data_IF_290728920296
#
_entry.id   IF_290728920296
#
_cell.length_a   1.000
_cell.length_b   1.000
_cell.length_c   1.000
_cell.angle_alpha   90.00
_cell.angle_beta   90.00
_cell.angle_gamma   90.00
#
_symmetry.space_group_name_H-M   'P 1'
#
loop_
_entity.id
_entity.type
_entity.pdbx_description
1 polymer ?
#
# COMPACT_ATOMS: atom_id res chain seq x y z
N UNK A 1 17.19 17.60 1.06
CA UNK A 1 17.74 17.15 2.74
C UNK A 1 18.81 16.53 2.66
N UNK A 2 18.79 14.75 1.82
CA UNK A 2 20.07 14.19 1.67
C UNK A 2 20.82 14.64 1.41
N UNK A 3 21.37 15.76 0.28
CA UNK A 3 22.23 16.04 -0.38
C UNK A 3 22.96 16.56 0.66
N UNK A 4 22.04 18.02 1.22
CA UNK A 4 23.11 18.53 2.39
C UNK A 4 22.90 18.04 3.59
N UNK A 5 22.89 16.88 4.33
CA UNK A 5 23.32 15.64 5.62
C UNK A 5 24.92 15.45 4.53
N UNK A 6 24.79 14.91 3.59
CA UNK A 6 25.85 14.34 2.78
C UNK A 6 27.56 15.54 3.09
N UNK A 7 26.35 16.68 2.64
CA UNK A 7 27.37 17.82 2.65
C UNK A 7 28.45 17.91 3.85
N UNK A 8 27.21 17.98 4.98
CA UNK A 8 27.95 18.19 6.59
C UNK A 8 28.17 16.91 6.89
N UNK A 9 27.88 16.13 6.91
CA UNK A 9 29.03 14.49 7.33
C UNK A 9 30.17 15.19 6.54
N UNK A 10 30.40 15.60 5.10
CA UNK A 10 31.58 15.43 4.48
C UNK A 10 32.63 16.57 4.98
N UNK A 11 31.86 17.60 5.64
CA UNK A 11 32.46 19.05 6.41
C UNK A 11 33.02 18.33 7.84
N UNK A 12 32.85 17.53 8.31
CA UNK A 12 32.84 17.13 9.60
C UNK A 12 34.06 16.31 9.56
N UNK A 13 33.80 15.67 8.20
CA UNK A 13 34.78 14.73 8.39
C UNK A 13 36.75 15.45 7.92
N UNK A 14 36.05 16.14 6.65
CA UNK A 14 37.43 16.94 6.63
C UNK A 14 37.99 17.89 7.98
N UNK A 15 37.37 18.10 8.90
CA UNK A 15 37.68 19.40 10.30
C UNK A 15 38.19 17.91 11.08
N UNK A 16 37.62 16.59 11.09
CA UNK A 16 38.30 15.83 11.86
C UNK A 16 39.28 15.06 11.30
N UNK A 17 39.72 14.57 10.35
CA UNK A 17 40.63 14.04 9.61
C UNK A 17 41.26 14.77 8.66
N UNK A 18 42.19 15.36 8.44
CA UNK A 18 42.62 16.48 7.80
C UNK A 18 43.69 15.66 6.75
N UNK A 19 44.03 14.56 6.96
CA UNK A 19 44.58 13.94 5.97
C UNK A 19 44.60 12.10 5.64
N UNK A 20 43.05 12.42 5.34
CA UNK A 20 42.21 11.13 4.28
C UNK A 20 43.33 10.61 3.19
N UNK A 21 43.24 9.76 2.75
CA UNK A 21 43.74 8.97 1.47
C UNK A 21 42.93 9.83 0.04
N UNK A 22 41.60 9.36 0.28
CA UNK A 22 40.94 9.39 -0.76
C UNK A 22 40.27 11.19 -0.71
N UNK A 23 39.99 11.14 -2.06
CA UNK A 23 38.89 12.37 -1.74
C UNK A 23 37.49 11.99 -1.43
N UNK A 24 36.87 13.26 -0.90
CA UNK A 24 35.38 13.11 -0.64
C UNK A 24 34.87 12.27 -1.88
N UNK A 25 34.73 12.64 -3.28
CA UNK A 25 34.18 12.82 -4.07
C UNK A 25 34.13 10.92 -4.36
N UNK A 26 35.36 10.90 -4.58
CA UNK A 26 35.88 9.18 -4.59
C UNK A 26 35.14 8.41 -3.64
N UNK A 27 35.43 8.77 -2.24
CA UNK A 27 34.71 7.50 -1.41
C UNK A 27 33.47 7.87 -1.12
N UNK A 28 32.78 9.21 -1.67
CA UNK A 28 30.75 8.99 -2.37
C UNK A 28 30.85 8.10 -3.18
N UNK A 29 31.45 8.26 -4.07
CA UNK A 29 31.24 6.93 -5.41
C UNK A 29 31.46 5.63 -5.31
N UNK A 30 32.16 5.24 -4.24
CA UNK A 30 32.48 4.10 -3.89
C UNK A 30 31.46 3.49 -2.92
N UNK A 31 30.90 4.80 -1.51
CA UNK A 31 30.00 4.22 -0.52
C UNK A 31 28.72 4.12 -1.40
N UNK A 32 28.05 4.90 -3.05
CA UNK A 32 26.99 5.10 -3.34
C UNK A 32 26.89 3.82 -4.60
N UNK A 33 28.60 3.25 -5.01
CA UNK A 33 28.60 1.97 -5.82
C UNK A 33 28.10 0.91 -4.85
N UNK A 34 28.40 0.48 -3.52
CA UNK A 34 28.26 -0.59 -2.60
C UNK A 34 26.58 -0.08 -2.33
N UNK A 35 26.09 0.99 -1.65
CA UNK A 35 24.74 1.25 -1.80
C UNK A 35 23.97 0.53 -2.87
N UNK A 36 24.17 0.75 -4.03
CA UNK A 36 23.19 0.47 -5.34
C UNK A 36 23.60 -1.32 -5.08
N UNK A 37 24.67 -1.50 -5.39
CA UNK A 37 24.56 -3.17 -5.30
C UNK A 37 23.81 -3.69 -4.21
N UNK A 38 24.03 -2.98 -2.82
CA UNK A 38 23.67 -3.81 -1.87
C UNK A 38 21.84 -3.73 -1.52
N UNK A 39 21.35 -2.38 -2.56
CA UNK A 39 20.00 -2.20 -2.82
C UNK A 39 19.32 -3.27 -3.97
N UNK A 40 20.13 -3.33 -4.79
CA UNK A 40 19.82 -4.93 -5.72
C UNK A 40 19.76 -6.22 -5.08
N UNK A 41 20.24 -6.64 -4.59
CA UNK A 41 20.78 -7.65 -3.14
C UNK A 41 19.40 -7.32 -2.39
N UNK A 42 18.89 -6.41 -1.85
CA UNK A 42 17.94 -6.13 -1.23
C UNK A 42 18.41 -6.43 0.42
N UNK A 43 19.77 -5.94 0.40
CA UNK A 43 20.43 -5.99 1.93
C UNK A 43 20.48 -5.00 2.60
N UNK A 44 20.24 -5.08 4.06
CA UNK A 44 19.71 -4.05 4.85
C UNK A 44 21.30 -3.44 5.36
N UNK A 45 22.79 -5.21 5.55
CA UNK A 45 23.86 -5.36 6.45
C UNK A 45 24.54 -6.16 5.00
N UNK A 46 25.87 -5.47 5.16
CA UNK A 46 27.19 -6.20 4.29
C UNK A 46 28.18 -6.13 5.10
N UNK A 47 29.09 -7.32 4.41
CA UNK A 47 30.20 -7.44 5.25
C UNK A 47 31.53 -6.99 4.79
N UNK A 48 32.83 -7.28 4.86
CA UNK A 48 34.05 -6.54 4.52
C UNK A 48 34.52 -7.18 3.19
N UNK A 49 33.93 -7.96 2.89
CA UNK A 49 34.11 -8.44 1.75
C UNK A 49 33.88 -7.75 0.71
N UNK A 50 32.01 -7.24 1.06
CA UNK A 50 31.01 -6.07 -0.20
C UNK A 50 31.92 -4.85 -0.03
N UNK A 51 32.38 -4.17 0.87
CA UNK A 51 33.46 -3.05 1.22
C UNK A 51 34.72 -3.40 -0.35
N UNK A 52 35.34 -4.39 -0.03
CA UNK A 52 36.48 -4.68 -0.94
C UNK A 52 35.99 -4.87 -2.25
N UNK A 53 35.36 -5.46 -2.58
CA UNK A 53 34.68 -5.43 -3.76
C UNK A 53 33.97 -3.86 -4.34
N UNK A 54 34.01 -2.91 -3.51
CA UNK A 54 33.64 -1.70 -3.67
C UNK A 54 35.48 -0.76 -4.24
N UNK A 55 36.34 -1.64 -4.11
CA UNK A 55 37.55 -0.67 -3.69
C UNK A 55 37.64 0.08 -2.36
N UNK A 56 36.76 -0.22 -1.07
CA UNK A 56 36.73 0.30 -0.17
C UNK A 56 37.53 0.33 1.17
N UNK A 57 38.32 0.55 1.34
CA UNK A 57 39.59 0.09 2.98
C UNK A 57 38.46 0.33 4.21
N UNK A 58 38.73 -0.89 4.36
CA UNK A 58 38.04 -0.92 5.89
C UNK A 58 38.16 -0.01 6.93
N UNK A 59 39.65 0.57 7.19
CA UNK A 59 39.67 1.69 7.66
C UNK A 59 39.31 3.03 7.46
N UNK A 60 39.37 3.47 6.14
CA UNK A 60 38.86 4.42 5.55
C UNK A 60 37.62 4.65 5.66
N UNK A 61 36.66 3.16 5.20
CA UNK A 61 34.78 3.31 5.44
C UNK A 61 34.66 3.65 7.34
N UNK A 62 35.75 3.68 7.93
CA UNK A 62 35.35 3.83 9.49
C UNK A 62 35.52 5.47 10.04
N UNK A 63 36.07 5.95 8.85
CA UNK A 63 36.07 7.61 8.64
C UNK A 63 34.62 8.19 8.86
N UNK A 64 33.95 7.53 7.55
CA UNK A 64 32.94 7.86 7.53
C UNK A 64 31.69 7.06 8.42
N UNK A 65 31.98 6.80 9.05
CA UNK A 65 30.67 6.36 9.91
C UNK A 65 29.63 7.04 10.71
N UNK A 66 29.45 8.27 9.90
CA UNK A 66 27.92 8.64 9.94
C UNK A 66 26.98 8.81 8.97
N UNK A 67 27.58 7.80 7.83
CA UNK A 67 26.99 7.50 6.76
C UNK A 67 27.20 5.94 6.60
N UNK A 68 27.91 4.91 6.75
CA UNK A 68 28.40 3.66 6.75
C UNK A 68 29.13 3.40 8.13
N UNK A 69 28.33 2.95 9.02
CA UNK A 69 28.94 2.09 10.34
C UNK A 69 28.97 0.57 10.50
N UNK A 70 30.26 0.60 11.11
CA UNK A 70 29.84 -1.24 12.01
C UNK A 70 28.78 -1.05 12.93
N UNK A 71 28.42 -2.45 12.92
CA UNK A 71 27.54 -2.55 14.02
C UNK A 71 28.11 -3.40 14.98
N UNK A 72 28.02 -3.02 16.34
CA UNK A 72 28.50 -4.01 17.45
C UNK A 72 27.61 -5.29 17.74
N UNK A 73 27.34 -5.83 16.58
CA UNK A 73 26.96 -7.58 16.53
C UNK A 73 27.95 -8.05 15.74
N UNK A 74 28.49 -9.26 16.53
CA UNK A 74 29.02 -9.96 15.61
C UNK A 74 28.19 -11.58 14.95
N UNK A 75 28.18 -11.57 14.36
CA UNK A 75 27.41 -12.86 14.14
C UNK A 75 27.85 -14.02 14.27
N UNK A 76 27.77 -15.04 15.16
CA UNK A 76 28.40 -16.36 16.07
C UNK A 76 28.21 -17.16 14.73
N UNK A 77 28.90 -16.98 14.04
CA UNK A 77 29.22 -18.26 12.82
C UNK A 77 30.56 -18.92 13.19
N UNK A 78 31.18 -20.05 12.29
CA UNK A 78 32.84 -20.35 12.26
C UNK A 78 33.69 -19.19 12.10
N UNK A 79 33.51 -18.02 11.89
CA UNK A 79 34.29 -16.73 11.42
C UNK A 79 33.39 -15.80 12.05
N UNK A 80 34.39 -15.03 13.05
CA UNK A 80 33.74 -13.73 13.75
C UNK A 80 33.93 -12.33 12.57
N UNK A 81 32.53 -12.47 11.63
CA UNK A 81 33.08 -11.35 10.32
C UNK A 81 32.02 -9.67 10.96
N UNK A 82 33.36 -8.64 10.78
CA UNK A 82 32.27 -7.47 11.36
C UNK A 82 31.40 -7.25 10.14
N UNK A 83 30.50 -6.95 10.53
CA UNK A 83 28.71 -6.76 10.04
C UNK A 83 29.05 -4.86 9.74
N UNK A 84 28.65 -4.59 8.74
CA UNK A 84 28.37 -3.00 7.93
C UNK A 84 26.82 -2.64 7.87
N UNK A 85 26.29 -1.41 8.07
CA UNK A 85 25.06 -0.94 7.45
C UNK A 85 25.63 0.47 7.42
N UNK A 86 24.31 0.97 6.11
CA UNK A 86 24.48 2.57 6.22
C UNK A 86 23.73 2.80 7.87
N UNK A 87 23.52 4.18 7.90
CA UNK A 87 22.73 4.78 9.06
C UNK A 87 21.18 4.42 9.19
N UNK A 88 20.94 4.34 8.09
CA UNK A 88 19.32 4.60 7.42
C UNK A 88 19.16 3.69 5.77
N UNK A 89 17.89 3.27 5.82
CA UNK A 89 17.95 2.60 4.44
C UNK A 89 17.80 4.05 3.65
N UNK A 90 17.21 4.96 3.64
CA UNK A 90 16.85 5.88 3.02
C UNK A 90 17.96 6.97 2.92
N UNK A 91 19.62 6.63 3.17
CA UNK A 91 20.68 6.76 2.96
C UNK A 91 21.50 6.13 2.00
N UNK A 92 20.56 4.77 2.40
CA UNK A 92 21.06 3.62 1.16
C UNK A 92 20.71 4.08 -0.25
N UNK A 93 19.47 4.34 -0.22
CA UNK A 93 18.75 4.48 -1.31
C UNK A 93 19.21 5.95 -1.85
N UNK A 94 19.79 7.14 -1.20
CA UNK A 94 19.94 7.56 -1.95
C UNK A 94 21.15 7.83 -2.20
N UNK A 95 22.21 7.28 -1.54
CA UNK A 95 23.84 6.90 -1.94
C UNK A 95 23.65 6.12 -3.12
N UNK A 96 22.84 5.61 -3.50
CA UNK A 96 22.12 4.73 -4.65
C UNK A 96 22.32 5.25 -6.12
N UNK A 97 20.71 5.98 -5.59
CA UNK A 97 20.64 7.22 -6.57
C UNK A 97 21.69 8.10 -7.06
N UNK A 98 22.80 8.68 -6.20
CA UNK A 98 23.62 9.38 -6.56
C UNK A 98 24.71 9.30 -7.02
N UNK A 99 24.75 7.86 -7.34
CA UNK A 99 26.02 6.96 -7.66
C UNK A 99 25.45 6.50 -9.11
N UNK A 100 23.98 6.20 -9.10
CA UNK A 100 23.52 6.21 -10.80
C UNK A 100 23.58 7.49 -11.61
N UNK A 101 23.17 8.66 -10.93
CA UNK A 101 23.20 10.00 -11.32
C UNK A 101 24.65 10.33 -11.79
N UNK A 102 25.48 10.32 -10.82
CA UNK A 102 26.96 10.37 -11.12
C UNK A 102 27.67 9.63 -12.13
N UNK A 103 27.39 8.72 -12.31
CA UNK A 103 28.22 7.84 -13.19
C UNK A 103 27.57 8.11 -14.61
N UNK A 104 26.52 8.16 -14.45
CA UNK A 104 25.83 8.83 -15.58
C UNK A 104 26.18 10.09 -16.05
N UNK A 105 26.80 11.31 -15.03
CA UNK A 105 26.93 12.84 -15.73
C UNK A 105 28.53 12.17 -16.08
N UNK A 106 29.62 11.60 -15.50
CA UNK A 106 30.67 11.69 -15.84
C UNK A 106 30.84 10.76 -16.81
N UNK A 107 30.34 9.34 -17.03
CA UNK A 107 30.93 8.29 -17.92
C UNK A 107 29.59 7.93 -19.08
N UNK A 108 28.63 8.55 -18.77
CA UNK A 108 27.80 8.55 -19.96
C UNK A 108 26.97 7.02 -20.00
N UNK A 109 27.54 6.28 -18.75
CA UNK A 109 26.90 4.84 -18.72
C UNK A 109 25.53 4.82 -17.95
N UNK A 110 24.82 4.13 -18.19
CA UNK A 110 23.60 3.68 -17.68
C UNK A 110 23.56 2.70 -16.89
N UNK A 111 24.30 2.74 -15.64
CA UNK A 111 24.07 1.34 -14.75
C UNK A 111 22.91 0.67 -14.52
N UNK A 112 21.66 0.86 -14.78
CA UNK A 112 20.70 0.24 -14.70
C UNK A 112 20.19 -0.76 -15.56
N UNK A 113 21.23 -0.47 -16.57
CA UNK A 113 21.14 -1.69 -17.78
C UNK A 113 22.17 -1.98 -18.20
N UNK A 114 23.11 -3.08 -18.22
CA UNK A 114 23.88 -3.49 -18.04
C UNK A 114 24.53 -3.77 -19.88
N UNK A 115 23.69 -3.64 -20.94
CA UNK A 115 24.33 -3.31 -22.16
C UNK A 115 24.01 -2.00 -22.87
N UNK A 116 23.67 -1.10 -21.98
CA UNK A 116 23.36 0.37 -22.92
C UNK A 116 24.75 1.36 -22.20
N UNK A 117 25.82 1.44 -23.16
CA UNK A 117 26.61 2.64 -22.95
C UNK A 117 26.28 3.91 -23.60
N UNK A 118 25.33 4.14 -24.18
CA UNK A 118 24.76 5.61 -24.63
C UNK A 118 23.26 5.43 -24.58
N UNK A 119 23.08 6.47 -23.96
CA UNK A 119 21.74 6.51 -23.93
C UNK A 119 21.46 8.69 -23.60
N UNK A 120 20.12 9.07 -23.28
CA UNK A 120 20.10 10.50 -22.62
C UNK A 120 19.69 10.36 -20.82
N UNK A 121 19.74 11.29 -20.30
CA UNK A 121 19.25 10.89 -18.80
C UNK A 121 17.97 10.60 -18.67
N UNK A 122 16.57 11.24 -19.57
CA UNK A 122 15.69 10.62 -19.75
C UNK A 122 15.82 9.06 -20.35
N UNK A 123 16.55 8.26 -20.63
CA UNK A 123 16.53 7.01 -20.97
C UNK A 123 17.23 6.01 -19.54
N UNK A 124 17.84 6.86 -18.65
CA UNK A 124 18.21 6.41 -17.37
C UNK A 124 16.99 6.21 -16.43
N UNK A 125 16.06 7.68 -16.47
CA UNK A 125 15.21 7.68 -15.45
C UNK A 125 14.23 6.87 -16.23
N UNK A 126 13.80 6.51 -17.16
CA UNK A 126 12.76 5.21 -18.03
C UNK A 126 13.35 3.80 -17.23
N UNK A 127 14.36 3.78 -17.25
CA UNK A 127 14.72 2.21 -16.65
C UNK A 127 14.51 2.43 -15.12
N UNK A 128 14.54 3.29 -14.48
CA UNK A 128 14.62 3.40 -13.24
C UNK A 128 13.41 3.14 -13.06
N UNK A 129 12.32 3.99 -13.46
CA UNK A 129 10.87 4.01 -13.40
C UNK A 129 10.06 2.21 -13.80
N UNK A 130 10.73 2.01 -15.04
CA UNK A 130 10.67 0.16 -15.31
C UNK A 130 11.27 -0.62 -14.16
N UNK A 131 12.12 -0.55 -13.68
CA UNK A 131 12.44 -1.48 -12.70
C UNK A 131 11.85 -1.36 -11.07
N UNK A 132 11.30 -0.10 -10.52
CA UNK A 132 10.55 0.31 -9.88
C UNK A 132 9.33 -0.11 -9.94
N UNK A 133 8.63 -0.39 -11.08
CA UNK A 133 7.20 -0.83 -11.37
C UNK A 133 7.28 -2.46 -11.74
N UNK A 134 8.23 -3.14 -11.43
CA UNK A 134 8.55 -4.21 -11.67
C UNK A 134 8.95 -4.68 -10.37
N UNK A 135 9.06 -4.32 -9.74
CA UNK A 135 9.66 -4.43 -7.87
C UNK A 135 7.99 -4.89 -7.39
N UNK A 136 8.14 -5.92 -7.28
CA UNK A 136 7.41 -6.85 -5.54
C UNK A 136 7.18 -6.07 -4.57
N UNK A 137 8.03 -5.38 -4.18
CA UNK A 137 8.29 -4.81 -2.46
C UNK A 137 8.08 -3.50 -2.67
N UNK A 138 8.16 -2.76 -3.70
CA UNK A 138 8.35 -1.07 -3.82
C UNK A 138 10.02 -0.83 -3.16
N UNK A 139 10.62 -1.84 -2.85
CA UNK A 139 12.23 -1.21 -2.12
C UNK A 139 13.21 -0.14 -2.94
N UNK A 140 12.27 0.25 -4.34
CA UNK A 140 12.96 1.16 -5.18
C UNK A 140 12.13 2.26 -5.39
N UNK A 141 11.39 2.35 -4.84
CA UNK A 141 10.20 3.88 -4.53
C UNK A 141 11.21 5.47 -4.47
N UNK A 142 11.83 4.90 -3.10
CA UNK A 142 12.23 6.16 -2.53
C UNK A 142 14.00 6.51 -3.24
N UNK A 143 14.50 5.55 -3.54
CA UNK A 143 15.31 5.39 -4.78
C UNK A 143 15.16 6.18 -5.85
N UNK A 144 14.14 5.66 -7.01
CA UNK A 144 13.44 6.40 -7.43
C UNK A 144 12.92 7.90 -7.77
N UNK A 145 12.54 8.05 -6.45
CA UNK A 145 12.42 9.63 -5.65
C UNK A 145 13.72 10.14 -5.81
N UNK A 146 14.83 9.77 -5.51
CA UNK A 146 15.59 10.54 -4.92
C UNK A 146 16.40 10.47 -6.59
N UNK A 147 16.51 9.86 -7.68
CA UNK A 147 16.91 9.53 -9.04
C UNK A 147 16.49 11.17 -9.52
N UNK A 148 15.07 11.08 -9.45
CA UNK A 148 14.36 12.15 -10.29
C UNK A 148 14.86 13.51 -9.93
N UNK A 149 14.75 13.59 -8.21
CA UNK A 149 15.21 15.01 -7.74
C UNK A 149 16.80 15.27 -7.44
N UNK A 150 17.61 14.47 -7.59
CA UNK A 150 18.90 14.80 -8.00
C UNK A 150 19.26 15.33 -9.71
N UNK A 151 18.18 14.84 -10.90
CA UNK A 151 18.48 15.31 -11.93
C UNK A 151 18.12 17.13 -12.07
N UNK A 152 17.33 17.53 -10.88
CA UNK A 152 16.74 18.84 -10.90
C UNK A 152 18.05 20.00 -10.95
N UNK A 153 18.09 20.87 -11.77
CA UNK A 153 18.99 22.55 -11.75
C UNK A 153 19.61 22.36 -10.41
N UNK A 154 18.41 22.34 -9.41
CA UNK A 154 18.93 23.22 -7.98
C UNK A 154 19.39 22.02 -7.22
N UNK A 155 19.05 21.07 -7.24
CA UNK A 155 19.80 19.68 -6.48
C UNK A 155 21.38 20.08 -7.48
N UNK A 156 21.55 19.83 -8.56
CA UNK A 156 22.79 19.98 -9.66
C UNK A 156 23.93 21.14 -8.86
N UNK A 157 23.37 22.11 -8.75
CA UNK A 157 24.08 23.48 -7.48
C UNK A 157 24.36 22.86 -6.28
N UNK A 158 23.91 22.02 -5.71
CA UNK A 158 24.17 22.04 -4.55
C UNK A 158 25.00 20.61 -4.62
N UNK A 159 25.17 19.67 -5.45
CA UNK A 159 26.08 18.73 -6.00
C UNK A 159 27.29 19.10 -6.28
N UNK A 160 27.41 20.18 -6.82
CA UNK A 160 28.76 21.08 -7.26
C UNK A 160 29.94 21.16 -5.75
N UNK A 161 29.59 20.78 -4.86
CA UNK A 161 30.22 21.28 -3.33
C UNK A 161 30.93 20.23 -3.02
N UNK A 162 30.51 18.82 -3.13
CA UNK A 162 30.45 17.23 -3.20
C UNK A 162 31.37 16.41 -4.47
N UNK A 163 30.57 17.29 -5.29
CA UNK A 163 31.62 16.08 -6.69
C UNK A 163 31.38 17.27 -7.96
N UNK A 164 32.86 17.38 -8.39
CA UNK A 164 33.41 18.14 -9.68
C UNK A 164 32.68 18.07 -11.26
N UNK A 165 31.14 18.31 -11.44
CA UNK A 165 30.28 17.62 -12.78
C UNK A 165 31.14 18.74 -13.70
N UNK A 166 31.42 17.70 -14.75
CA UNK A 166 31.88 18.41 -16.16
C UNK A 166 31.15 18.21 -17.35
N UNK A 167 29.93 17.57 -17.23
CA UNK A 167 28.93 17.81 -17.86
C UNK A 167 27.08 18.82 -17.61
N UNK A 168 26.92 19.78 -18.52
CA UNK A 168 26.22 20.75 -18.67
C UNK A 168 25.13 19.82 -19.25
N UNK A 169 24.15 18.82 -18.36
CA UNK A 169 22.84 18.07 -19.00
C UNK A 169 21.50 19.62 -19.00
N UNK A 170 21.67 20.14 -19.69
CA UNK A 170 20.15 20.89 -20.28
C UNK A 170 19.56 20.09 -20.34
N UNK A 171 18.67 18.94 -19.71
CA UNK A 171 18.07 17.58 -20.38
C UNK A 171 16.88 17.90 -20.15
N UNK A 172 16.21 17.84 -21.04
CA UNK A 172 14.41 18.28 -20.92
C UNK A 172 13.85 17.37 -20.06
N UNK A 173 13.74 17.65 -18.87
CA UNK A 173 12.77 16.58 -17.87
C UNK A 173 11.10 16.39 -18.45
N UNK A 174 11.08 16.89 -19.45
CA UNK A 174 9.87 16.49 -20.14
C UNK A 174 9.32 15.21 -20.67
N UNK A 175 10.43 14.50 -20.99
CA UNK A 175 10.43 13.52 -21.86
C UNK A 175 10.21 12.26 -20.63
N UNK A 176 11.03 12.60 -19.25
CA UNK A 176 10.41 12.01 -18.31
C UNK A 176 8.99 11.88 -17.59
N UNK A 177 9.04 13.10 -17.49
CA UNK A 177 7.26 13.74 -17.01
C UNK A 177 6.36 12.96 -18.13
N UNK A 178 6.10 13.18 -19.08
CA UNK A 178 5.63 12.19 -19.71
C UNK A 178 5.59 10.91 -20.65
N UNK A 179 6.75 10.28 -19.65
CA UNK A 179 6.98 8.87 -19.47
C UNK A 179 5.86 8.40 -18.32
N UNK A 180 6.33 8.91 -17.28
CA UNK A 180 5.72 8.79 -15.96
C UNK A 180 4.03 8.79 -16.35
N UNK A 181 3.60 9.85 -16.97
CA UNK A 181 2.38 9.97 -17.14
C UNK A 181 1.81 8.70 -17.76
N UNK A 182 2.51 8.47 -19.07
CA UNK A 182 2.19 7.08 -19.57
C UNK A 182 2.09 5.82 -19.06
N UNK A 183 2.82 6.05 -18.13
CA UNK A 183 2.69 4.51 -16.86
C UNK A 183 1.65 4.90 -16.18
N UNK A 184 1.66 6.22 -15.61
CA UNK A 184 -0.08 6.51 -14.71
C UNK A 184 -1.38 5.87 -15.11
N UNK A 185 -1.31 6.52 -16.64
CA UNK A 185 -2.50 6.51 -17.43
C UNK A 185 -2.65 4.73 -17.73
N UNK A 186 -1.66 3.73 -17.52
CA UNK A 186 -2.05 2.06 -17.76
C UNK A 186 -2.93 1.48 -15.87
N UNK A 187 -3.30 0.44 -15.96
CA UNK A 187 -3.73 -0.04 -15.00
C UNK A 187 -2.41 -0.58 -14.02
N UNK A 188 -2.51 0.51 -13.21
CA UNK A 188 -1.37 0.43 -12.14
C UNK A 188 -2.15 -0.02 -11.12
N UNK A 189 -1.73 -0.82 -9.58
CA UNK A 189 -2.00 -0.74 -8.27
C UNK A 189 -1.62 0.53 -7.80
N UNK A 190 -2.66 0.85 -6.82
CA UNK A 190 -2.70 2.41 -6.22
C UNK A 190 -1.02 2.78 -5.24
N UNK A 191 -0.41 1.51 -4.86
CA UNK A 191 0.40 1.82 -4.19
C UNK A 191 1.68 2.32 -5.42
N UNK A 192 2.12 1.64 -6.57
CA UNK A 192 2.80 2.34 -7.78
C UNK A 192 2.40 3.42 -8.18
N UNK A 193 1.19 3.52 -8.55
CA UNK A 193 0.73 4.82 -8.75
C UNK A 193 1.24 6.11 -8.07
N UNK A 194 0.65 5.85 -6.62
CA UNK A 194 0.89 6.50 -6.04
C UNK A 194 2.50 7.12 -5.96
N UNK A 195 4.10 6.03 -5.84
CA UNK A 195 4.77 6.68 -5.83
C UNK A 195 5.46 6.83 -7.30
N UNK A 196 4.48 7.11 -8.62
CA UNK A 196 4.54 7.97 -9.64
C UNK A 196 4.31 9.64 -9.72
N UNK A 197 3.22 9.75 -8.82
CA UNK A 197 2.77 10.75 -8.34
C UNK A 197 3.98 11.62 -7.42
N UNK A 198 4.46 10.88 -6.44
CA UNK A 198 5.60 11.61 -5.75
C UNK A 198 6.42 11.73 -6.26
N UNK A 199 6.95 10.92 -7.52
CA UNK A 199 8.36 11.12 -9.05
C UNK A 199 7.33 12.47 -9.57
N UNK A 200 6.42 12.59 -10.16
CA UNK A 200 6.06 13.64 -10.55
C UNK A 200 6.16 15.07 -9.94
N UNK A 201 5.61 14.87 -8.52
CA UNK A 201 6.19 16.33 -7.55
C UNK A 201 7.32 16.41 -7.18
N UNK A 202 8.39 15.06 -7.11
CA UNK A 202 10.07 15.84 -7.33
C UNK A 202 10.42 16.13 -8.50
N UNK A 203 9.66 15.81 -9.80
CA UNK A 203 10.45 16.82 -10.72
C UNK A 203 9.51 18.00 -11.00
N UNK A 204 8.55 18.77 -10.41
CA UNK A 204 7.79 19.81 -10.23
C UNK A 204 6.98 19.28 -11.32
N UNK A 205 5.77 18.48 -11.39
CA UNK A 205 5.00 18.05 -12.26
C UNK A 205 3.65 18.38 -11.67
N UNK A 206 2.94 19.43 -11.32
CA UNK A 206 1.57 18.96 -10.38
C UNK A 206 0.49 19.10 -11.41
N UNK A 207 0.10 18.87 -13.23
CA UNK A 207 -0.33 19.33 -13.67
C UNK A 207 -1.56 18.31 -13.56
N UNK A 208 -1.30 16.60 -13.50
CA UNK A 208 -2.84 16.21 -12.98
C UNK A 208 -3.52 16.17 -12.35
N UNK A 209 -2.72 17.02 -10.71
CA UNK A 209 -3.37 16.89 -9.42
C UNK A 209 -3.80 18.19 -9.87
N UNK A 210 -3.62 19.64 -10.50
CA UNK A 210 -4.18 20.75 -10.72
C UNK A 210 -5.85 20.21 -11.25
N UNK A 211 -5.58 19.30 -12.69
CA UNK A 211 -6.39 18.50 -13.25
C UNK A 211 -7.88 18.31 -12.46
N UNK A 212 -7.15 17.81 -11.28
CA UNK A 212 -8.41 17.32 -10.36
C UNK A 212 -8.76 17.95 -9.21
N UNK A 213 -8.05 19.07 -9.47
CA UNK A 213 -8.73 19.78 -8.33
C UNK A 213 -9.50 20.81 -8.87
N UNK A 214 -9.29 20.98 -10.31
CA UNK A 214 -10.19 22.16 -11.00
C UNK A 214 -11.80 21.19 -11.29
N UNK A 215 -11.61 19.72 -11.08
CA UNK A 215 -12.81 18.84 -11.53
C UNK A 215 -13.20 18.98 -10.43
N UNK A 216 -12.72 18.68 -9.16
CA UNK A 216 -13.36 19.06 -7.74
C UNK A 216 -13.87 20.01 -7.17
N UNK A 217 -13.42 21.60 -7.79
CA UNK A 217 -14.12 22.68 -7.41
C UNK A 217 -15.37 22.91 -8.65
N UNK A 218 -15.08 22.27 -9.39
CA UNK A 218 -16.39 22.68 -10.82
C UNK A 218 -17.68 21.78 -10.42
N UNK A 219 -17.29 20.91 -9.94
CA UNK A 219 -18.79 19.66 -9.66
C UNK A 219 -19.12 19.05 -10.55
N UNK A 220 -18.45 19.00 -12.08
CA UNK A 220 -18.41 18.10 -13.03
C UNK A 220 -18.83 16.79 -12.49
N UNK A 221 -19.91 16.14 -12.49
CA UNK A 221 -20.21 14.86 -12.62
C UNK A 221 -19.86 13.69 -14.02
N UNK A 222 -18.69 13.83 -14.34
CA UNK A 222 -18.19 13.39 -15.64
C UNK A 222 -17.24 11.93 -15.13
N UNK A 223 -17.15 11.24 -15.63
CA UNK A 223 -16.29 9.97 -16.00
C UNK A 223 -15.47 10.12 -15.45
N UNK A 224 -13.91 9.87 -14.41
CA UNK A 224 -12.41 9.85 -14.26
C UNK A 224 -12.16 8.46 -14.83
N UNK A 225 -11.28 9.59 -15.67
CA UNK A 225 -10.17 7.95 -16.31
C UNK A 225 -9.22 7.37 -15.07
N UNK A 226 -8.58 6.19 -15.48
CA UNK A 226 -7.76 5.63 -14.24
C UNK A 226 -6.74 6.76 -13.59
N UNK A 227 -6.07 7.78 -15.00
CA UNK A 227 -5.01 8.35 -14.47
C UNK A 227 -5.46 9.49 -13.58
N UNK A 228 -6.98 10.11 -13.12
CA UNK A 228 -7.54 10.42 -12.73
C UNK A 228 -7.97 10.22 -11.39
N UNK A 229 -8.79 8.90 -11.42
CA UNK A 229 -8.69 8.50 -10.07
C UNK A 229 -7.50 8.30 -9.01
N UNK A 230 -6.28 7.73 -9.72
CA UNK A 230 -5.19 7.87 -9.31
C UNK A 230 -4.52 9.26 -8.04
N UNK A 231 -5.08 10.19 -9.46
CA UNK A 231 -4.65 11.32 -8.65
C UNK A 231 -5.31 12.25 -8.02
N UNK A 232 -6.75 11.71 -7.81
CA UNK A 232 -7.58 11.87 -6.92
C UNK A 232 -7.36 10.98 -5.63
N UNK A 233 -7.49 9.97 -5.46
CA UNK A 233 -6.41 9.06 -4.15
C UNK A 233 -5.23 9.55 -4.14
N UNK A 234 -4.11 9.80 -4.89
CA UNK A 234 -2.88 10.86 -4.16
C UNK A 234 -3.27 12.23 -3.55
N UNK A 235 -4.16 12.96 -4.71
CA UNK A 235 -4.69 14.07 -3.51
C UNK A 235 -5.36 13.81 -2.28
N UNK A 236 -5.88 12.83 -1.91
CA UNK A 236 -7.17 12.52 -0.95
C UNK A 236 -6.06 12.13 0.23
N UNK A 237 -5.37 11.34 -0.40
CA UNK A 237 -3.92 10.88 0.91
C UNK A 237 -2.77 11.54 1.54
N UNK A 238 -2.62 12.40 0.72
CA UNK A 238 -1.55 13.71 0.82
C UNK A 238 -2.27 15.01 1.27
N UNK A 239 -3.57 15.27 1.77
CA UNK A 239 -4.10 16.22 1.98
C UNK A 239 -3.72 16.43 3.57
N UNK A 240 -3.05 17.26 3.90
CA UNK A 240 -3.00 17.80 5.67
C UNK A 240 -3.87 17.58 6.64
N UNK A 241 -5.43 17.62 5.82
CA UNK A 241 -6.74 16.97 6.74
C UNK A 241 -6.65 15.93 6.82
N UNK A 242 -7.16 15.45 8.06
CA UNK A 242 -7.67 14.17 8.69
C UNK A 242 -8.45 13.76 7.45
N UNK A 243 -9.01 12.56 6.59
CA UNK A 243 -10.02 11.97 6.34
C UNK A 243 -11.64 12.09 7.21
N UNK A 244 -12.18 12.60 7.37
CA UNK A 244 -12.74 12.24 8.68
C UNK A 244 -14.41 11.82 7.81
N UNK A 245 -14.54 11.96 6.84
CA UNK A 245 -15.72 11.50 5.69
C UNK A 245 -15.37 11.11 4.41
N UNK A 246 -15.24 10.27 4.38
CA UNK A 246 -14.95 10.00 2.53
C UNK A 246 -16.48 9.09 1.63
N UNK A 247 -17.11 9.65 0.71
CA UNK A 247 -18.13 9.59 -0.12
C UNK A 247 -18.10 9.24 -1.58
N UNK A 248 -17.76 8.39 -1.59
CA UNK A 248 -17.23 7.57 -2.68
C UNK A 248 -18.04 8.27 -4.02
N UNK A 249 -19.26 8.16 -3.40
CA UNK A 249 -20.17 8.77 -4.77
C UNK A 249 -20.36 10.10 -5.10
N UNK A 250 -19.76 10.96 -4.07
CA UNK A 250 -19.21 12.55 -4.88
C UNK A 250 -18.56 12.34 -6.15
N UNK A 251 -18.05 11.47 -6.67
CA UNK A 251 -17.46 10.65 -7.52
C UNK A 251 -17.36 10.22 -8.93
N UNK A 252 -18.57 9.05 -8.33
CA UNK A 252 -19.05 7.93 -9.09
C UNK A 252 -20.47 7.37 -8.80
N UNK A 253 -21.13 7.89 -9.98
CA UNK A 253 -22.84 7.31 -9.78
C UNK A 253 -22.76 5.67 -9.74
N UNK A 254 -23.27 5.29 -8.36
CA UNK A 254 -23.34 3.69 -8.03
C UNK A 254 -23.84 2.71 -8.99
N UNK A 255 -24.22 3.33 -10.09
CA UNK A 255 -24.30 1.99 -11.34
C UNK A 255 -23.03 1.75 -11.76
N UNK A 256 -22.00 2.43 -12.02
CA UNK A 256 -20.97 2.76 -12.41
C UNK A 256 -19.89 2.26 -11.94
N UNK A 257 -19.70 1.59 -10.49
CA UNK A 257 -18.55 1.37 -9.55
C UNK A 257 -18.28 -0.04 -10.44
N UNK A 258 -17.08 0.02 -10.70
CA UNK A 258 -16.47 -1.91 -10.93
C UNK A 258 -15.60 -1.46 -9.33
N UNK A 259 -15.19 -2.80 -9.38
CA UNK A 259 -14.32 -3.52 -8.56
C UNK A 259 -13.08 -2.80 -8.43
N UNK A 260 -12.61 -2.43 -9.48
CA UNK A 260 -11.34 -1.90 -10.06
C UNK A 260 -11.17 -0.55 -9.76
N UNK A 261 -12.01 0.12 -9.25
CA UNK A 261 -12.06 1.59 -8.83
C UNK A 261 -12.54 1.28 -7.38
N UNK A 262 -13.20 0.19 -6.93
CA UNK A 262 -12.83 0.37 -5.58
C UNK A 262 -11.72 -0.24 -4.86
N UNK A 263 -10.65 -0.93 -5.47
CA UNK A 263 -9.35 -1.32 -5.36
C UNK A 263 -8.76 0.20 -5.32
N UNK A 264 -8.85 0.61 -6.62
CA UNK A 264 -8.06 2.15 -6.38
C UNK A 264 -8.33 2.63 -5.64
N UNK A 265 -9.47 2.96 -4.19
CA UNK A 265 -9.93 3.70 -3.71
C UNK A 265 -9.73 3.34 -2.14
N UNK A 266 -9.40 1.97 -1.89
CA UNK A 266 -8.96 1.08 -0.91
C UNK A 266 -8.03 2.11 0.14
N UNK A 267 -7.17 2.73 -0.16
CA UNK A 267 -6.40 3.26 0.61
C UNK A 267 -6.63 4.55 1.45
N UNK A 268 -8.19 5.31 0.77
CA UNK A 268 -8.76 6.30 0.90
C UNK A 268 -9.63 5.45 1.84
N UNK A 269 -10.34 4.90 1.97
CA UNK A 269 -11.39 4.19 2.77
C UNK A 269 -10.58 3.80 4.18
N UNK A 270 -9.37 3.47 3.99
CA UNK A 270 -8.49 2.54 5.00
C UNK A 270 -8.27 3.98 5.64
N UNK A 271 -7.91 5.19 5.03
CA UNK A 271 -7.17 6.34 6.12
C UNK A 271 -8.35 7.39 6.78
N UNK A 272 -9.42 6.99 5.78
CA UNK A 272 -10.69 7.48 6.63
C UNK A 272 -11.46 7.18 7.94
N UNK A 273 -11.72 8.10 8.31
CA UNK A 273 -12.67 7.70 9.46
C UNK A 273 -14.18 6.81 9.49
N UNK A 274 -14.71 7.77 8.53
CA UNK A 274 -15.81 7.43 7.65
C UNK A 274 -15.58 7.27 6.49
N UNK A 275 -16.37 6.22 6.05
CA UNK A 275 -16.39 5.91 4.48
C UNK A 275 -17.78 5.49 4.08
N UNK A 276 -18.25 6.11 2.67
CA UNK A 276 -19.84 5.68 2.65
C UNK A 276 -19.78 5.15 0.91
N UNK A 277 -20.32 4.35 0.81
CA UNK A 277 -19.66 3.44 -0.42
C UNK A 277 -21.66 2.66 -0.57
N UNK A 278 -21.58 3.51 -2.12
CA UNK A 278 -23.01 2.96 -2.70
C UNK A 278 -22.96 2.07 -4.04
N UNK A 279 -23.20 0.90 -4.06
CA UNK A 279 -22.95 0.19 -5.46
C UNK A 279 -23.70 -0.88 -5.59
N UNK A 280 -24.19 -1.98 -6.76
CA UNK A 280 -24.91 -2.70 -6.77
C UNK A 280 -24.49 -3.88 -6.00
N UNK A 281 -22.87 -4.10 -6.70
CA UNK A 281 -22.36 -5.54 -5.96
C UNK A 281 -20.84 -5.20 -5.19
N UNK A 282 -20.48 -6.24 -4.38
CA UNK A 282 -19.05 -6.18 -3.95
C UNK A 282 -18.69 -7.48 -4.58
N UNK A 283 -17.96 -8.54 -5.34
CA UNK A 283 -17.86 -9.82 -5.60
C UNK A 283 -16.38 -9.75 -6.19
N UNK A 284 -15.91 -9.15 -6.50
CA UNK A 284 -14.08 -8.86 -6.83
C UNK A 284 -13.55 -8.37 -5.78
N UNK A 285 -11.80 -8.85 -5.55
CA UNK A 285 -11.03 -8.29 -5.01
C UNK A 285 -11.55 -8.00 -3.47
N UNK A 286 -12.49 -8.85 -2.76
CA UNK A 286 -12.79 -9.06 -1.13
C UNK A 286 -11.94 -8.60 -0.36
N UNK A 287 -10.34 -9.29 -1.13
CA UNK A 287 -8.99 -9.09 -0.22
C UNK A 287 -8.47 -7.95 0.18
N UNK A 288 -8.78 -6.52 -0.56
CA UNK A 288 -8.83 -5.40 -0.28
C UNK A 288 -9.19 -5.16 1.10
N UNK A 289 -11.02 -5.15 0.86
CA UNK A 289 -11.59 -4.54 2.11
C UNK A 289 -11.76 -5.58 3.28
N UNK A 290 -11.06 -7.01 3.20
CA UNK A 290 -10.70 -7.45 3.98
C UNK A 290 -9.27 -6.98 4.89
N UNK A 291 -8.73 -6.99 3.70
CA UNK A 291 -7.18 -6.15 4.59
C UNK A 291 -7.78 -4.81 5.21
N UNK A 292 -8.61 -4.54 4.74
CA UNK A 292 -8.45 -2.78 5.42
C UNK A 292 -9.27 -3.38 6.92
N UNK A 293 -10.37 -4.56 6.88
CA UNK A 293 -11.39 -4.54 8.10
C UNK A 293 -10.63 -4.84 9.28
N UNK A 294 -9.55 -5.94 8.42
CA UNK A 294 -8.61 -6.78 9.69
C UNK A 294 -7.34 -5.79 10.15
N UNK A 295 -7.13 -5.10 9.49
CA UNK A 295 -5.87 -4.04 9.79
C UNK A 295 -5.89 -3.12 11.27
N UNK A 296 -5.26 -3.38 11.64
CA UNK A 296 -4.98 -2.55 13.04
C UNK A 296 -4.89 -1.17 12.86
N UNK A 297 -3.80 -1.02 11.61
CA UNK A 297 -3.71 0.48 11.36
C UNK A 297 -4.55 1.68 10.30
N UNK A 298 -6.01 0.56 10.30
CA UNK A 298 -6.81 1.64 9.65
C UNK A 298 -7.53 2.33 10.84
N UNK A 299 -7.31 3.49 10.21
CA UNK A 299 -8.39 4.68 10.36
C UNK A 299 -9.85 4.28 10.59
N UNK A 300 -10.60 3.70 9.83
CA UNK A 300 -11.73 3.42 9.90
C UNK A 300 -12.58 3.06 10.95
N UNK A 301 -13.48 3.60 10.80
CA UNK A 301 -14.51 3.19 12.40
C UNK A 301 -15.64 2.84 11.73
N UNK A 302 -16.17 3.42 10.94
CA UNK A 302 -17.34 3.94 10.05
C UNK A 302 -17.42 3.84 8.84
N UNK A 303 -18.17 1.98 8.65
CA UNK A 303 -17.96 2.23 7.34
C UNK A 303 -19.65 1.50 6.61
N UNK A 304 -20.40 2.71 6.11
CA UNK A 304 -21.29 2.79 5.69
C UNK A 304 -21.78 1.94 4.12
N UNK A 305 -22.02 1.32 3.99
CA UNK A 305 -22.24 0.07 2.77
C UNK A 305 -23.71 -0.09 2.56
N UNK A 306 -24.12 0.72 1.53
CA UNK A 306 -25.34 0.43 0.66
C UNK A 306 -25.05 -0.63 -0.52
N UNK A 307 -25.20 -1.51 0.06
CA UNK A 307 -25.24 -2.74 -1.31
C UNK A 307 -26.00 -3.62 -0.93
N UNK A 308 -26.97 -4.76 -2.61
CA UNK A 308 -27.41 -5.55 -2.24
C UNK A 308 -27.09 -6.46 -2.34
N UNK A 309 -25.64 -6.91 -2.55
CA UNK A 309 -25.01 -8.38 -2.51
C UNK A 309 -23.61 -7.71 -1.61
N UNK A 310 -23.22 -8.46 -0.57
CA UNK A 310 -22.42 -8.18 -0.21
C UNK A 310 -21.01 -9.91 -0.08
N UNK A 311 -20.49 -10.44 -1.23
CA UNK A 311 -19.73 -11.41 -1.02
C UNK A 311 -18.57 -11.59 -0.71
N UNK A 312 -18.15 -12.06 1.02
CA UNK A 312 -17.07 -11.86 1.30
C UNK A 312 -16.20 -13.44 1.29
N UNK A 313 -16.76 -14.47 0.92
CA UNK A 313 -17.02 -16.27 1.16
C UNK A 313 -15.03 -16.11 0.31
N UNK A 314 -15.08 -17.39 1.41
CA UNK A 314 -13.23 -17.56 0.88
C UNK A 314 -12.39 -16.54 1.48
N UNK A 315 -12.38 -15.56 2.25
CA UNK A 315 -11.41 -15.12 2.66
C UNK A 315 -11.57 -14.81 4.11
N UNK A 316 -9.67 -15.09 4.76
CA UNK A 316 -9.63 -14.97 5.96
C UNK A 316 -10.27 -14.18 7.10
N UNK A 317 -11.38 -13.55 7.10
CA UNK A 317 -11.82 -12.61 7.91
C UNK A 317 -12.04 -12.74 9.91
N UNK A 318 -11.91 -14.25 9.62
CA UNK A 318 -11.69 -14.80 11.00
C UNK A 318 -12.90 -14.29 11.71
N UNK A 319 -12.72 -14.31 13.32
CA UNK A 319 -14.00 -13.80 14.12
C UNK A 319 -13.86 -12.03 14.48
N UNK A 320 -12.26 -11.77 14.45
CA UNK A 320 -12.13 -10.48 14.32
C UNK A 320 -12.50 -9.52 13.19
N UNK A 321 -12.53 -10.33 12.26
CA UNK A 321 -13.14 -9.21 10.83
C UNK A 321 -14.50 -9.13 10.50
N UNK A 322 -15.16 -10.16 11.27
CA UNK A 322 -16.39 -10.31 11.45
C UNK A 322 -17.21 -9.52 12.43
N UNK A 323 -16.17 -9.32 13.28
CA UNK A 323 -16.92 -8.50 14.69
C UNK A 323 -16.96 -6.93 13.84
N UNK A 324 -15.97 -6.72 12.93
CA UNK A 324 -16.17 -5.29 12.78
C UNK A 324 -17.25 -5.03 11.47
N UNK A 325 -17.32 -6.15 10.80
CA UNK A 325 -18.20 -6.26 9.62
C UNK A 325 -19.95 -6.08 11.14
N UNK A 326 -20.00 -6.48 11.99
CA UNK A 326 -20.85 -6.68 12.65
C UNK A 326 -21.59 -5.09 12.93
N UNK A 327 -20.63 -4.43 13.23
CA UNK A 327 -20.65 -3.09 13.63
C UNK A 327 -21.30 -2.37 12.49
N UNK A 328 -20.77 -2.98 11.35
CA UNK A 328 -21.49 -2.03 10.28
C UNK A 328 -22.46 -2.45 9.94
N UNK A 329 -23.07 -3.92 10.08
CA UNK A 329 -24.66 -3.68 9.83
C UNK A 329 -25.32 -3.53 11.08
N UNK A 330 -24.70 -3.12 12.53
CA UNK A 330 -25.74 -2.43 13.52
C UNK A 330 -25.82 -0.86 12.69
N UNK A 331 -25.76 -0.24 11.66
CA UNK A 331 -26.01 0.82 11.42
C UNK A 331 -27.22 0.81 10.96
N UNK A 332 -27.95 1.79 11.31
CA UNK A 332 -29.92 1.82 10.80
C UNK A 332 -29.67 2.11 8.96
N UNK A 333 -28.53 2.48 8.74
CA UNK A 333 -28.18 3.00 7.17
C UNK A 333 -27.88 2.40 6.31
N UNK A 334 -27.63 0.85 7.03
CA UNK A 334 -27.13 -0.41 6.08
C UNK A 334 -28.28 -0.91 5.56
N UNK A 335 -28.12 -1.08 3.93
CA UNK A 335 -28.75 -2.18 2.91
C UNK A 335 -28.63 -3.22 2.55
N UNK A 336 -27.47 -3.99 2.95
CA UNK A 336 -27.12 -5.57 2.85
C UNK A 336 -28.37 -6.68 2.73
N UNK A 337 -28.50 -6.47 1.37
CA UNK A 337 -29.37 -7.79 1.47
C UNK A 337 -29.01 -9.38 1.57
N UNK A 338 -28.34 -9.74 0.96
CA UNK A 338 -27.49 -10.93 0.75
C UNK A 338 -26.22 -10.62 1.30
N UNK A 339 -25.28 -11.56 2.13
CA UNK A 339 -24.38 -11.41 2.77
C UNK A 339 -24.10 -12.66 2.85
N UNK A 340 -22.86 -12.33 1.81
CA UNK A 340 -22.48 -14.02 1.92
C UNK A 340 -20.35 -14.33 2.39
N UNK A 341 -20.74 -14.93 3.71
CA UNK A 341 -19.38 -15.63 4.15
C UNK A 341 -18.65 -17.12 4.28
N UNK A 342 -19.16 -17.89 3.53
CA UNK A 342 -18.87 -19.25 3.52
C UNK A 342 -17.31 -19.05 3.18
N UNK A 343 -16.59 -20.21 4.09
CA UNK A 343 -15.36 -20.62 4.43
C UNK A 343 -14.68 -19.34 4.41
N UNK A 344 -14.68 -18.33 5.92
CA UNK A 344 -14.61 -17.18 5.98
C UNK A 344 -13.43 -17.32 7.58
N UNK A 345 -13.68 -18.60 8.17
CA UNK A 345 -12.83 -18.91 9.59
C UNK A 345 -13.59 -18.43 10.80
N UNK A 346 -15.21 -18.25 10.49
CA UNK A 346 -16.20 -17.52 11.13
C UNK A 346 -15.91 -18.45 12.61
N UNK A 347 -16.30 -18.71 13.46
CA UNK A 347 -16.62 -19.33 14.97
C UNK A 347 -17.80 -19.02 15.35
N UNK A 348 -18.56 -19.42 16.30
CA UNK A 348 -19.61 -19.44 17.41
C UNK A 348 -19.55 -17.96 17.59
N UNK A 349 -18.32 -17.72 18.13
CA UNK A 349 -18.23 -15.91 18.63
C UNK A 349 -18.27 -14.95 17.91
N UNK A 350 -17.90 -15.52 16.07
CA UNK A 350 -18.22 -14.26 15.00
C UNK A 350 -19.60 -14.40 14.80
N UNK A 351 -20.30 -15.31 14.66
CA UNK A 351 -21.42 -15.69 14.58
C UNK A 351 -22.46 -14.94 15.46
N UNK A 352 -21.82 -14.81 17.01
CA UNK A 352 -22.98 -14.09 18.35
C UNK A 352 -22.65 -12.64 17.58
N UNK A 353 -21.44 -12.01 17.21
CA UNK A 353 -21.61 -10.91 17.11
C UNK A 353 -22.49 -10.34 15.85
N UNK A 354 -22.00 -11.52 14.59
CA UNK A 354 -23.19 -10.93 13.37
C UNK A 354 -24.61 -10.97 14.23
N UNK A 355 -24.99 -12.27 14.71
CA UNK A 355 -26.47 -12.58 15.23
C UNK A 355 -27.01 -11.07 16.27
N UNK A 356 -25.82 -10.64 17.29
CA UNK A 356 -26.00 -9.26 17.91
C UNK A 356 -26.45 -8.27 16.80
N UNK A 357 -25.63 -8.09 15.87
CA UNK A 357 -25.76 -6.81 15.09
C UNK A 357 -26.99 -7.00 13.97
N UNK A 358 -27.62 -8.38 13.69
CA UNK A 358 -29.00 -8.48 13.08
C UNK A 358 -30.58 -8.21 13.61
N UNK A 359 -30.29 -8.66 15.15
CA UNK A 359 -31.13 -8.18 16.30
C UNK A 359 -31.51 -6.73 16.34
N UNK A 360 -30.22 -5.90 15.91
CA UNK A 360 -30.27 -4.27 15.94
C UNK A 360 -30.77 -3.67 14.99
N UNK A 361 -30.54 -4.16 13.83
CA UNK A 361 -31.08 -3.94 12.75
C UNK A 361 -31.71 -4.80 11.79
N UNK A 362 -32.77 -5.61 12.53
CA UNK A 362 -33.66 -6.86 11.52
C UNK A 362 -34.00 -6.37 9.94
N UNK A 363 -34.40 -5.28 9.58
CA UNK A 363 -35.32 -5.53 8.63
C UNK A 363 -34.96 -5.52 7.10
N UNK A 364 -33.54 -5.40 7.16
CA UNK A 364 -32.78 -5.41 5.78
C UNK A 364 -32.03 -6.86 5.29
N UNK A 365 -31.80 -7.19 5.83
CA UNK A 365 -30.55 -8.89 5.36
C UNK A 365 -32.40 -9.88 5.01
N UNK A 366 -32.14 -10.59 3.65
CA UNK A 366 -32.64 -11.63 2.97
C UNK A 366 -31.96 -12.89 2.80
N UNK A 367 -30.69 -12.48 2.41
CA UNK A 367 -29.87 -14.04 2.32
C UNK A 367 -28.50 -13.76 3.22
N UNK A 368 -28.05 -14.79 3.97
CA UNK A 368 -27.12 -15.21 4.74
C UNK A 368 -26.22 -16.58 4.57
N UNK A 369 -25.29 -16.28 3.85
CA UNK A 369 -24.89 -17.81 4.03
C UNK A 369 -23.27 -17.22 5.27
N UNK A 370 -23.56 -18.71 5.41
CA UNK A 370 -22.55 -18.64 6.47
C UNK A 370 -21.76 -20.39 6.19
N UNK A 371 -22.17 -21.16 4.99
CA UNK A 371 -21.29 -22.36 4.76
C UNK A 371 -19.78 -22.45 4.84
N UNK A 372 -19.43 -24.07 6.03
CA UNK A 372 -17.82 -24.12 5.80
C UNK A 372 -17.38 -23.39 6.52
N UNK A 373 -17.93 -22.92 7.58
CA UNK A 373 -17.19 -22.36 9.00
C UNK A 373 -17.33 -23.11 10.17
N UNK A 374 -16.88 -22.50 11.15
CA UNK A 374 -16.78 -23.57 12.49
C UNK A 374 -18.27 -22.84 13.63
N UNK A 375 -19.34 -22.37 12.74
CA UNK A 375 -20.46 -21.69 13.67
C UNK A 375 -20.97 -22.95 14.16
N UNK A 376 -20.95 -23.66 15.32
CA UNK A 376 -21.23 -24.82 15.81
C UNK A 376 -22.79 -24.50 16.38
N UNK A 377 -23.14 -25.66 17.64
CA UNK A 377 -24.42 -25.50 17.95
C UNK A 377 -24.77 -24.02 19.02
N UNK A 378 -23.96 -23.44 19.61
CA UNK A 378 -23.87 -21.76 20.39
C UNK A 378 -24.07 -20.82 18.93
N UNK A 379 -23.03 -20.85 17.73
CA UNK A 379 -23.63 -19.70 16.73
C UNK A 379 -24.82 -20.28 16.20
N UNK A 380 -25.45 -21.00 16.43
CA UNK A 380 -26.53 -21.72 15.42
C UNK A 380 -28.06 -20.93 16.25
N UNK A 381 -27.46 -21.14 17.84
CA UNK A 381 -28.37 -20.49 18.78
C UNK A 381 -28.76 -18.89 19.01
N UNK A 382 -27.94 -18.45 18.52
CA UNK A 382 -27.50 -17.21 18.59
C UNK A 382 -28.00 -16.61 16.99
N UNK A 383 -28.08 -17.54 16.16
CA UNK A 383 -28.80 -16.92 14.71
C UNK A 383 -30.70 -17.40 15.01
N UNK A 384 -30.93 -18.53 15.43
CA UNK A 384 -32.18 -18.49 16.44
C UNK A 384 -32.68 -17.54 16.81
N UNK A 385 -32.23 -17.13 17.82
CA UNK A 385 -32.56 -15.88 18.41
C UNK A 385 -32.74 -14.87 17.42
N UNK A 386 -32.26 -14.27 16.64
CA UNK A 386 -32.76 -13.37 15.18
C UNK A 386 -33.92 -14.04 14.55
N UNK A 387 -33.87 -15.25 14.46
CA UNK A 387 -35.19 -15.67 13.41
C UNK A 387 -36.32 -15.12 14.22
N UNK A 388 -36.39 -15.85 15.85
CA UNK A 388 -37.04 -15.28 17.09
C UNK A 388 -37.91 -13.68 16.54
N UNK A 389 -37.43 -12.94 16.26
CA UNK A 389 -37.50 -11.26 16.30
C UNK A 389 -38.78 -11.44 15.07
N UNK A 390 -39.81 -10.84 15.62
CA UNK A 390 -40.64 -10.59 14.28
C UNK A 390 -40.79 -9.56 13.21
N UNK A 391 -39.36 -8.67 13.36
CA UNK A 391 -39.19 -7.81 12.53
C UNK A 391 -37.74 -8.20 11.70
N UNK A 392 -37.85 -9.66 12.25
CA UNK A 392 -36.83 -10.47 10.64
C UNK A 392 -37.30 -10.40 9.80
N UNK A 393 -36.69 -10.04 8.55
CA UNK A 393 -36.91 -10.52 7.30
C UNK A 393 -35.88 -11.55 5.85
N UNK A 394 -35.03 -12.27 6.88
CA UNK A 394 -34.14 -13.51 6.54
C UNK A 394 -35.04 -14.78 5.26
N UNK A 395 -34.99 -14.78 4.60
CA UNK A 395 -35.37 -15.36 3.45
C UNK A 395 -34.74 -16.83 3.72
N UNK A 396 -33.35 -16.32 3.44
CA UNK A 396 -32.37 -17.90 3.06
C UNK A 396 -31.73 -17.91 3.86
N UNK A 397 -31.38 -18.92 4.25
CA UNK A 397 -29.78 -19.16 5.57
C UNK A 397 -29.49 -20.65 5.03
N UNK A 398 -28.36 -20.30 4.84
CA UNK A 398 -27.24 -21.46 4.39
C UNK A 398 -26.11 -21.77 5.83
N UNK A 399 -25.80 -22.64 6.20
CA UNK A 399 -25.32 -22.95 7.62
C UNK A 399 -24.32 -24.87 6.98
N UNK A 400 -24.16 -25.26 5.27
CA UNK A 400 -24.13 -26.31 5.17
C UNK A 400 -22.33 -26.48 5.45
N UNK A 401 -22.18 -27.50 6.31
CA UNK A 401 -20.91 -28.18 6.58
C UNK A 401 -20.36 -26.61 8.06
N UNK A 402 -21.38 -26.64 8.79
CA UNK A 402 -20.99 -25.85 9.64
C UNK A 402 -21.09 -26.45 11.05
N UNK A 403 -20.86 -27.67 11.32
CA UNK A 403 -21.03 -28.42 12.31
C UNK A 403 -22.13 -28.50 13.55
N UNK A 404 -23.04 -27.95 12.59
CA UNK A 404 -24.70 -28.14 13.57
C UNK A 404 -25.13 -29.44 14.05
N UNK A 405 -25.31 -29.93 14.98
CA UNK A 405 -25.88 -30.84 15.56
C UNK A 405 -27.51 -30.52 15.71
N UNK A 406 -27.80 -32.06 16.65
CA UNK A 406 -29.45 -31.79 16.76
C UNK A 406 -29.85 -30.72 18.19
N UNK A 407 -28.90 -30.50 18.75
CA UNK A 407 -28.94 -29.34 19.25
C UNK A 407 -29.47 -27.74 18.70
N UNK A 408 -28.48 -27.56 17.60
CA UNK A 408 -28.59 -26.35 16.94
C UNK A 408 -29.85 -26.59 16.03
N UNK A 409 -30.13 -27.82 15.71
CA UNK A 409 -30.80 -28.17 15.07
C UNK A 409 -32.58 -27.89 15.60
N UNK A 410 -32.74 -28.78 17.05
CA UNK A 410 -33.39 -28.01 17.95
C UNK A 410 -33.79 -26.24 18.26
N UNK A 411 -33.03 -25.51 18.37
CA UNK A 411 -32.81 -24.45 18.58
C UNK A 411 -33.48 -23.91 17.40
N UNK A 412 -33.00 -23.83 15.91
CA UNK A 412 -33.90 -23.56 14.83
C UNK A 412 -35.64 -24.11 14.52
N UNK A 413 -35.95 -25.09 15.10
CA UNK A 413 -37.37 -25.86 14.90
C UNK A 413 -38.05 -24.83 15.67
N UNK A 414 -37.42 -24.51 17.23
CA UNK A 414 -38.12 -23.66 18.49
C UNK A 414 -38.37 -22.23 17.80
N UNK A 415 -37.75 -21.42 17.00
CA UNK A 415 -37.59 -19.76 16.34
C UNK A 415 -38.64 -20.50 15.09
N UNK A 416 -38.36 -21.02 14.97
CA UNK A 416 -39.49 -21.28 13.38
C UNK A 416 -40.39 -21.65 13.63
N UNK A 417 -41.15 -22.44 14.85
CA UNK A 417 -42.34 -22.28 15.65
C UNK A 417 -42.72 -21.04 16.22
N UNK A 418 -42.13 -20.29 16.96
CA UNK A 418 -42.47 -18.84 17.71
C UNK A 418 -42.61 -18.06 16.52
N UNK A 419 -41.92 -17.82 15.57
CA UNK A 419 -42.09 -16.62 14.33
C UNK A 419 -42.56 -17.63 13.34
N UNK A 420 -43.43 -17.85 12.58
CA UNK A 420 -43.59 -18.10 11.17
C UNK A 420 -42.70 -17.45 10.36
N UNK A 421 -41.69 -17.98 10.26
CA UNK A 421 -40.49 -17.41 9.17
C UNK A 421 -40.58 -16.32 8.17
N UNK A 422 -40.31 -15.65 7.87
CA UNK A 422 -39.92 -15.14 6.76
C UNK A 422 -39.21 -16.06 5.45
N UNK A 423 -38.17 -16.74 6.71
CA UNK A 423 -37.67 -18.46 5.98
C UNK A 423 -37.96 -18.98 5.23
N UNK A 424 -37.71 -19.03 3.38
CA UNK A 424 -38.33 -19.65 2.51
C UNK A 424 -37.24 -21.08 2.30
N UNK A 425 -35.87 -20.81 2.68
CA UNK A 425 -35.08 -21.69 2.03
C UNK A 425 -33.98 -22.11 3.28
N UNK A 426 -33.67 -23.12 4.03
CA UNK A 426 -32.51 -23.08 5.12
C UNK A 426 -31.95 -24.79 4.55
N UNK A 427 -30.97 -24.65 4.10
CA UNK A 427 -29.89 -25.07 3.80
C UNK A 427 -28.91 -25.87 5.03
N UNK A 428 -28.80 -27.43 5.73
CA UNK A 428 -28.20 -27.94 6.62
C UNK A 428 -27.35 -28.81 6.29
N UNK A 429 -27.19 -28.94 4.86
CA UNK A 429 -26.82 -30.47 4.38
C UNK A 429 -25.11 -30.14 4.84
N UNK A 430 -24.07 -31.56 5.28
CA UNK A 430 -22.88 -31.67 5.00
C UNK A 430 -22.31 -31.90 4.01
#
# INVERSE_FOLDING_TARGET
MYTHFLIIQTNIIREKYPQKQESDEEMLLKLGKLAFQQLEKQNLIFYEEDLRECDIDVTEAAVYSGVCTQIFREEFGLHQSKVYCFVHLSIQEHLAALYVHLTFMKEQRNVLQQNQVWGTLSDVHRSAVDQALNSQTGHLDLFLRFLLGLSLESNQKLLHSLVTQTGSSSQNKEETVQYIKKKISKDLSTEKSNNLFHCLNELGDDSLVEEIQQYLKSGAQSELSPSQWSALVFVLLTSAQDLEEFDLNKYITPDKIRDEILVRVMPVIAASRKAIIRCSEITGEVEALTSVLNSETSSLRELHLTVNTLNLSWNKLEDSGVKRLSALLENPECKVKDLRLEQCGVSDEGCAALASALRSNPSHLRDLDLSRNKVGDSGVKCLSAVLENPHCKLEILRLCDCGVSDEGCAALTSALRSNPSHLRELDLSE
#
